data_IF_686820908307
#
_entry.id   IF_686820908307
#
_cell.length_a   1.000
_cell.length_b   1.000
_cell.length_c   1.000
_cell.angle_alpha   90.00
_cell.angle_beta   90.00
_cell.angle_gamma   90.00
#
_symmetry.space_group_name_H-M   'P 1'
#
loop_
_entity.id
_entity.type
_entity.pdbx_description
1 polymer ?
#
# COMPACT_ATOMS: atom_id res chain seq x y z
N UNK A 1 -19.10 11.17 -14.19
CA UNK A 1 -18.05 11.49 -15.14
C UNK A 1 -17.33 12.73 -14.96
N UNK A 2 -15.92 12.93 -14.92
CA UNK A 2 -15.35 14.02 -14.57
C UNK A 2 -15.14 14.96 -15.78
N UNK A 3 -15.41 16.14 -15.39
CA UNK A 3 -14.98 17.27 -16.23
C UNK A 3 -13.84 17.39 -16.51
N UNK A 4 -13.35 17.20 -17.63
CA UNK A 4 -11.92 16.83 -18.11
C UNK A 4 -11.86 18.32 -18.49
N UNK A 5 -12.57 19.02 -19.23
CA UNK A 5 -12.27 20.18 -20.26
C UNK A 5 -11.97 21.58 -19.19
N UNK A 6 -12.89 21.48 -17.53
CA UNK A 6 -12.23 22.18 -16.40
C UNK A 6 -10.41 22.40 -16.66
N UNK A 7 -10.55 23.68 -15.62
CA UNK A 7 -9.07 23.88 -15.02
C UNK A 7 -9.01 23.83 -13.65
N UNK A 8 -8.16 22.93 -13.05
CA UNK A 8 -8.16 22.56 -11.85
C UNK A 8 -6.80 23.38 -10.82
N UNK A 9 -7.15 23.37 -9.52
CA UNK A 9 -5.88 24.14 -8.65
C UNK A 9 -6.08 23.40 -7.61
N UNK A 10 -4.88 23.11 -6.95
CA UNK A 10 -5.00 22.65 -5.21
C UNK A 10 -3.30 22.95 -4.82
N UNK A 11 -2.91 23.23 -3.47
CA UNK A 11 -1.88 22.85 -3.08
C UNK A 11 -1.43 21.60 -3.17
N UNK A 12 -0.05 21.69 -3.38
CA UNK A 12 0.79 20.66 -3.81
C UNK A 12 1.59 20.15 -2.72
N UNK A 13 1.51 21.24 -2.00
CA UNK A 13 3.03 20.63 -0.50
C UNK A 13 1.47 20.45 0.97
N UNK A 14 2.24 20.14 1.61
CA UNK A 14 1.60 19.61 2.79
C UNK A 14 1.14 20.88 3.87
N UNK A 15 0.02 21.50 4.28
CA UNK A 15 -0.95 22.40 4.65
C UNK A 15 0.88 22.59 6.04
N UNK A 16 0.51 23.67 6.27
CA UNK A 16 1.59 24.08 7.60
C UNK A 16 2.86 25.53 7.25
N UNK A 17 3.20 25.98 8.05
CA UNK A 17 4.38 26.84 8.23
C UNK A 17 5.76 26.54 7.72
N UNK A 18 5.81 27.05 6.50
CA UNK A 18 7.37 26.50 6.29
C UNK A 18 7.55 27.40 5.47
N UNK A 19 8.94 27.27 4.82
CA UNK A 19 9.44 28.70 3.51
C UNK A 19 8.89 28.52 2.23
N UNK A 20 8.43 27.64 1.63
CA UNK A 20 7.82 27.85 0.29
C UNK A 20 6.67 26.47 0.43
N UNK A 21 5.90 27.27 -0.53
CA UNK A 21 4.10 26.37 -0.15
C UNK A 21 4.30 26.62 -2.12
N UNK A 22 3.77 25.15 -2.73
CA UNK A 22 3.44 25.17 -4.17
C UNK A 22 2.31 24.88 -4.54
N UNK A 23 1.08 25.83 -5.48
CA UNK A 23 -0.27 25.63 -5.82
C UNK A 23 0.21 24.83 -7.23
N UNK A 24 -0.73 23.34 -7.47
CA UNK A 24 -0.85 23.17 -8.83
C UNK A 24 -1.59 23.33 -9.21
N UNK A 25 -1.95 24.25 -10.62
CA UNK A 25 -2.91 24.25 -11.69
C UNK A 25 -2.79 23.79 -12.83
N UNK A 26 -3.70 23.06 -13.45
CA UNK A 26 -3.82 21.94 -14.37
C UNK A 26 -5.16 22.18 -15.79
N UNK A 27 -5.27 21.77 -16.75
CA UNK A 27 -5.91 22.20 -17.60
C UNK A 27 -6.12 22.87 -18.56
N UNK A 28 -6.63 23.54 -19.84
CA UNK A 28 -6.75 24.08 -20.72
C UNK A 28 -6.24 25.38 -20.59
N UNK A 29 -7.01 26.14 -19.69
CA UNK A 29 -7.17 27.50 -18.92
C UNK A 29 -5.99 27.83 -18.44
N UNK A 30 -4.78 27.11 -17.65
CA UNK A 30 -3.97 27.05 -17.04
C UNK A 30 -2.93 28.47 -16.89
N UNK A 31 -2.90 28.77 -18.43
CA UNK A 31 -1.77 29.62 -18.60
C UNK A 31 -2.18 30.96 -18.70
N UNK A 32 -3.95 30.80 -19.04
CA UNK A 32 -4.84 32.57 -19.27
C UNK A 32 -5.40 32.75 -18.23
N UNK A 33 -5.25 31.83 -16.61
CA UNK A 33 -5.49 31.99 -15.11
C UNK A 33 -4.45 32.60 -14.62
N UNK A 34 -3.43 31.74 -14.76
CA UNK A 34 -2.42 32.48 -14.36
C UNK A 34 -1.94 33.68 -14.80
N UNK A 35 -1.92 34.45 -16.01
CA UNK A 35 -1.48 35.47 -16.29
C UNK A 35 -2.74 36.71 -15.76
N UNK A 36 -3.90 36.05 -15.31
CA UNK A 36 -4.25 37.32 -14.96
C UNK A 36 -4.27 37.45 -13.22
N UNK A 37 -3.64 36.34 -12.62
CA UNK A 37 -3.55 36.53 -11.24
C UNK A 37 -2.16 37.22 -10.95
N UNK A 38 -1.04 36.47 -12.16
CA UNK A 38 0.15 36.85 -11.81
C UNK A 38 1.08 37.79 -12.78
N UNK A 39 1.70 38.88 -12.34
CA UNK A 39 2.59 39.44 -13.12
C UNK A 39 3.82 39.27 -13.26
N UNK A 40 4.68 38.47 -14.35
CA UNK A 40 5.65 38.39 -14.46
C UNK A 40 6.59 39.15 -15.05
N UNK A 41 8.16 39.34 -15.04
CA UNK A 41 9.12 40.23 -15.74
C UNK A 41 9.27 39.42 -17.13
N UNK A 42 8.83 40.23 -18.32
CA UNK A 42 9.95 39.68 -19.54
C UNK A 42 8.23 39.25 -20.15
N UNK A 43 7.12 39.57 -19.77
CA UNK A 43 6.16 38.52 -20.79
C UNK A 43 4.98 38.21 -19.92
N UNK A 44 4.16 37.35 -20.91
CA UNK A 44 3.32 36.48 -20.23
C UNK A 44 3.15 35.08 -20.29
N UNK A 45 2.81 34.61 -19.08
CA UNK A 45 3.24 32.86 -18.81
C UNK A 45 2.91 32.62 -19.96
N UNK A 46 1.36 32.67 -20.67
CA UNK A 46 1.23 32.19 -21.73
C UNK A 46 1.84 32.17 -23.05
N UNK A 47 3.28 33.06 -23.20
CA UNK A 47 3.77 32.94 -24.17
C UNK A 47 5.02 32.05 -23.76
N UNK A 48 5.35 31.75 -22.77
CA UNK A 48 6.31 30.79 -22.07
C UNK A 48 6.35 29.94 -23.02
N UNK A 49 7.71 28.69 -23.15
CA UNK A 49 7.96 27.74 -22.98
C UNK A 49 8.16 27.07 -22.07
N UNK A 50 7.55 25.53 -22.74
CA UNK A 50 7.55 24.47 -21.46
C UNK A 50 8.97 24.55 -20.86
N UNK A 51 8.88 23.66 -19.06
CA UNK A 51 10.17 23.51 -18.39
C UNK A 51 10.99 25.12 -18.43
N UNK A 52 10.31 25.74 -18.27
CA UNK A 52 10.75 27.02 -18.34
C UNK A 52 10.31 27.69 -16.26
N UNK A 53 10.87 28.73 -16.01
CA UNK A 53 10.79 29.12 -14.52
C UNK A 53 10.82 30.68 -15.01
N UNK A 54 9.83 31.33 -14.50
CA UNK A 54 9.56 33.01 -14.35
C UNK A 54 9.35 33.56 -13.06
N UNK A 55 9.76 34.48 -12.81
CA UNK A 55 9.64 34.91 -11.89
C UNK A 55 9.09 36.51 -11.55
N UNK A 56 7.65 36.50 -10.91
CA UNK A 56 6.90 37.28 -10.67
C UNK A 56 6.06 38.02 -9.24
N UNK A 57 5.14 37.79 -9.33
CA UNK A 57 4.52 39.38 -8.48
C UNK A 57 2.80 38.19 -8.48
N UNK A 58 2.30 37.80 -7.63
CA UNK A 58 1.03 37.15 -7.32
C UNK A 58 0.35 38.58 -6.64
N UNK A 59 -0.65 39.15 -7.59
CA UNK A 59 -1.73 39.88 -7.24
C UNK A 59 -3.25 39.42 -6.37
N UNK A 60 -3.91 40.46 -5.87
CA UNK A 60 -4.88 40.27 -4.84
C UNK A 60 -5.91 41.29 -6.07
N UNK A 61 -7.59 40.97 -5.84
CA UNK A 61 -8.18 41.33 -6.93
C UNK A 61 -8.27 43.05 -7.14
N UNK A 62 -7.81 43.83 -6.42
CA UNK A 62 -7.61 45.06 -6.43
C UNK A 62 -6.04 45.66 -7.42
N UNK A 63 -5.72 44.31 -7.86
CA UNK A 63 -4.05 44.73 -8.40
C UNK A 63 -3.22 45.09 -7.71
N UNK A 64 -2.83 44.97 -6.09
CA UNK A 64 -1.93 44.92 -5.29
C UNK A 64 -1.51 43.74 -5.58
N UNK A 65 0.05 43.98 -4.13
CA UNK A 65 1.14 42.91 -4.67
C UNK A 65 0.44 41.89 -3.38
N UNK A 66 0.55 40.92 -3.69
CA UNK A 66 0.14 39.57 -2.68
C UNK A 66 1.68 39.37 -2.31
N UNK A 67 2.27 38.27 -2.92
CA UNK A 67 3.28 37.47 -2.59
C UNK A 67 4.58 37.99 -3.75
N UNK A 68 5.73 37.25 -4.14
CA UNK A 68 6.60 36.99 -4.92
C UNK A 68 6.94 36.11 -5.06
N UNK A 69 6.92 35.11 -6.61
CA UNK A 69 6.11 33.82 -6.56
C UNK A 69 7.49 33.43 -8.02
N UNK A 70 7.41 32.28 -7.45
CA UNK A 70 8.24 31.75 -9.16
C UNK A 70 7.27 30.73 -9.48
N UNK A 71 7.39 30.58 -10.95
CA UNK A 71 6.25 30.15 -11.63
C UNK A 71 6.98 29.04 -12.73
N UNK A 72 6.62 27.61 -12.48
CA UNK A 72 6.73 26.44 -13.50
C UNK A 72 5.76 26.50 -14.50
N UNK A 73 6.41 26.63 -15.65
CA UNK A 73 5.55 26.36 -16.58
C UNK A 73 5.78 25.01 -17.71
N UNK A 74 4.64 24.14 -17.93
CA UNK A 74 4.50 22.58 -18.16
C UNK A 74 3.71 22.79 -19.81
N UNK A 75 3.74 22.57 -20.97
CA UNK A 75 2.88 22.70 -21.67
C UNK A 75 2.89 21.07 -22.80
N UNK A 76 1.23 20.77 -22.22
CA UNK A 76 0.95 19.46 -22.82
C UNK A 76 1.77 18.92 -24.39
N UNK A 77 2.10 17.89 -24.72
CA UNK A 77 1.60 16.59 -23.61
C UNK A 77 2.97 16.39 -22.11
N UNK A 78 3.25 17.17 -22.04
CA UNK A 78 5.26 17.03 -21.49
C UNK A 78 4.55 17.76 -19.85
N UNK A 79 3.80 17.37 -19.43
CA UNK A 79 3.44 17.60 -18.26
C UNK A 79 3.07 16.42 -16.83
N UNK A 80 2.49 16.35 -15.69
CA UNK A 80 2.09 15.16 -15.23
C UNK A 80 1.35 14.85 -15.37
N UNK A 81 0.12 15.61 -15.50
CA UNK A 81 -1.40 15.08 -16.18
C UNK A 81 -1.97 15.08 -17.58
N UNK A 82 -0.28 15.60 -18.50
CA UNK A 82 -0.76 15.17 -20.18
C UNK A 82 -1.39 16.98 -20.05
N UNK A 83 -1.80 17.36 -19.58
CA UNK A 83 -2.62 19.09 -19.72
C UNK A 83 -1.34 20.25 -19.96
N UNK A 84 -1.93 21.18 -20.48
CA UNK A 84 -1.17 22.07 -20.01
C UNK A 84 -1.37 22.46 -18.28
N UNK A 85 -0.02 23.18 -17.82
CA UNK A 85 -0.14 22.90 -15.96
C UNK A 85 0.80 23.82 -15.45
N UNK A 86 0.55 24.59 -14.66
CA UNK A 86 1.06 25.77 -14.03
C UNK A 86 1.56 25.34 -12.45
N UNK A 87 2.90 25.48 -11.92
CA UNK A 87 3.23 25.29 -10.54
C UNK A 87 3.88 26.31 -10.25
N UNK A 88 2.86 26.69 -9.19
CA UNK A 88 3.43 28.79 -8.33
C UNK A 88 3.68 28.29 -7.10
N UNK A 89 5.21 28.47 -6.69
CA UNK A 89 5.77 28.53 -5.82
C UNK A 89 5.52 29.95 -4.86
N UNK A 90 5.20 29.76 -3.79
CA UNK A 90 4.83 30.86 -3.52
C UNK A 90 5.45 31.14 -1.61
N UNK A 91 5.47 32.02 -0.57
CA UNK A 91 6.03 31.62 0.61
C UNK A 91 4.75 31.41 1.40
N UNK A 92 4.89 30.11 2.41
CA UNK A 92 4.44 29.27 3.11
C UNK A 92 3.28 29.90 4.28
N UNK A 93 2.76 31.24 4.05
CA UNK A 93 2.13 31.77 4.81
C UNK A 93 0.12 30.75 4.44
N UNK A 94 -0.22 30.75 5.79
CA UNK A 94 -1.63 30.06 5.56
C UNK A 94 -2.62 30.80 5.20
N UNK A 95 -2.19 32.19 5.19
CA UNK A 95 -2.99 33.53 4.42
C UNK A 95 -2.62 33.75 2.55
N UNK A 96 -1.45 33.73 2.86
CA UNK A 96 -1.21 33.57 0.93
C UNK A 96 -1.36 32.25 0.03
N UNK A 97 -1.30 31.49 0.86
CA UNK A 97 -1.45 30.10 0.15
C UNK A 97 -3.25 30.17 0.20
N UNK A 98 -4.13 30.47 0.85
CA UNK A 98 -5.71 30.48 0.88
C UNK A 98 -5.83 31.80 -0.03
N UNK A 99 -5.68 32.85 0.03
CA UNK A 99 -5.64 33.97 -1.03
C UNK A 99 -5.31 33.63 -2.65
N UNK A 100 -4.20 32.94 -2.89
CA UNK A 100 -3.69 32.98 -4.03
C UNK A 100 -4.52 31.82 -4.49
N UNK A 101 -4.75 30.12 -3.91
CA UNK A 101 -5.98 29.61 -4.43
C UNK A 101 -7.33 30.53 -4.85
N UNK A 102 -8.16 31.43 -3.41
CA UNK A 102 -8.93 32.00 -3.95
C UNK A 102 -8.94 32.99 -5.24
N UNK A 103 -7.85 33.64 -5.42
CA UNK A 103 -7.59 34.25 -6.93
C UNK A 103 -7.58 33.32 -8.20
N UNK A 104 -6.95 32.23 -8.11
CA UNK A 104 -7.28 31.26 -9.00
C UNK A 104 -8.70 30.70 -9.35
N UNK A 105 -9.18 30.54 -8.47
CA UNK A 105 -10.82 30.05 -8.46
C UNK A 105 -11.79 30.99 -8.94
N UNK A 106 -11.58 32.77 -8.49
CA UNK A 106 -11.96 34.00 -8.97
C UNK A 106 -11.96 33.89 -10.24
N UNK A 107 -10.60 33.31 -10.82
CA UNK A 107 -10.22 33.46 -12.40
C UNK A 107 -10.68 32.37 -13.30
N UNK A 108 -11.34 31.43 -12.57
CA UNK A 108 -12.05 30.29 -13.38
C UNK A 108 -11.35 29.24 -13.40
N UNK A 109 -10.57 28.71 -12.07
CA UNK A 109 -10.38 27.60 -11.79
C UNK A 109 -11.17 26.92 -11.05
N UNK A 110 -11.51 25.35 -10.80
CA UNK A 110 -12.05 24.90 -9.78
C UNK A 110 -11.17 24.08 -8.27
N UNK A 111 -11.00 23.98 -7.73
CA UNK A 111 -10.45 23.29 -6.62
C UNK A 111 -10.37 21.91 -6.91
N UNK A 112 -9.21 21.24 -6.90
CA UNK A 112 -9.43 19.74 -7.32
C UNK A 112 -9.80 19.17 -6.36
N UNK A 113 -10.40 17.29 -6.28
CA UNK A 113 -10.85 16.93 -5.79
C UNK A 113 -9.26 15.76 -5.38
N UNK A 114 -9.76 15.01 -4.10
CA UNK A 114 -8.78 13.86 -4.08
C UNK A 114 -7.77 13.01 -4.99
N UNK A 115 -6.73 12.77 -5.24
CA UNK A 115 -6.44 12.20 -6.40
C UNK A 115 -6.65 12.74 -7.94
N UNK A 116 -7.20 13.66 -8.07
CA UNK A 116 -7.56 14.16 -9.32
C UNK A 116 -6.73 14.58 -10.33
N UNK A 117 -5.22 15.07 -10.10
CA UNK A 117 -4.49 15.18 -11.12
C UNK A 117 -4.10 13.83 -11.65
N UNK A 118 -3.83 12.93 -10.62
CA UNK A 118 -3.58 11.65 -11.03
C UNK A 118 -4.17 10.78 -11.65
N UNK A 119 -5.50 11.06 -11.71
CA UNK A 119 -6.82 10.45 -12.28
C UNK A 119 -6.50 11.26 -13.89
N UNK A 120 -6.65 12.38 -14.18
CA UNK A 120 -5.97 12.84 -15.12
C UNK A 120 -5.08 12.84 -15.85
N UNK A 121 -3.70 11.94 -15.46
CA UNK A 121 -2.83 11.50 -15.70
C UNK A 121 -2.77 10.36 -16.44
N UNK A 122 -3.62 8.95 -15.48
CA UNK A 122 -4.21 7.98 -16.11
C UNK A 122 -5.08 8.13 -16.84
N UNK A 123 -6.13 9.03 -17.44
CA UNK A 123 -7.35 9.30 -18.42
C UNK A 123 -6.33 9.49 -19.71
N UNK A 124 -5.30 10.75 -19.46
CA UNK A 124 -4.70 11.45 -20.57
C UNK A 124 -3.83 10.17 -21.34
N UNK A 125 -3.24 8.48 -20.84
CA UNK A 125 -2.81 7.95 -20.89
C UNK A 125 -0.88 7.93 -20.34
N UNK A 126 -0.60 8.95 -19.46
CA UNK A 126 1.00 9.18 -18.82
C UNK A 126 1.15 8.28 -18.42
N UNK A 127 0.12 7.73 -17.20
CA UNK A 127 0.57 6.01 -16.80
C UNK A 127 -1.01 5.29 -16.58
N UNK A 128 -0.40 3.83 -16.17
CA UNK A 128 -1.73 3.33 -16.27
C UNK A 128 -2.26 3.16 -14.63
N UNK A 129 -3.08 2.39 -14.52
CA UNK A 129 -4.03 2.27 -13.07
C UNK A 129 -3.42 1.63 -12.11
N UNK A 130 -2.46 0.78 -12.14
CA UNK A 130 -1.21 -0.03 -10.79
C UNK A 130 0.10 1.24 -10.27
N UNK A 131 0.00 2.00 -12.00
CA UNK A 131 1.16 3.08 -11.86
C UNK A 131 0.66 4.08 -11.15
N UNK A 132 -0.65 4.84 -10.99
CA UNK A 132 -1.13 5.93 -10.66
C UNK A 132 -1.54 5.31 -9.22
N UNK A 133 -1.96 3.86 -8.91
CA UNK A 133 -1.44 3.64 -7.26
C UNK A 133 -0.13 3.48 -6.73
N UNK A 134 0.45 3.13 -7.44
CA UNK A 134 1.93 3.41 -6.38
C UNK A 134 2.53 4.91 -6.67
N UNK A 135 1.83 5.80 -7.24
CA UNK A 135 2.22 7.29 -6.49
C UNK A 135 1.78 7.32 -5.08
N UNK A 136 0.72 7.25 -4.77
CA UNK A 136 0.30 6.75 -3.72
C UNK A 136 0.83 6.28 -2.46
N UNK A 137 2.08 4.94 -2.85
CA UNK A 137 2.63 4.02 -2.30
C UNK A 137 3.59 4.80 -2.26
N UNK A 138 4.21 5.47 -3.15
CA UNK A 138 5.92 5.75 -2.90
C UNK A 138 5.65 7.39 -1.81
N UNK A 139 4.36 7.90 -2.02
CA UNK A 139 4.44 8.93 -1.22
C UNK A 139 4.27 8.57 0.49
N UNK A 140 3.34 7.33 0.89
CA UNK A 140 2.98 6.95 1.66
C UNK A 140 4.33 5.67 2.49
N UNK A 141 5.38 6.00 1.93
CA UNK A 141 6.52 4.40 2.28
C UNK A 141 7.18 5.11 3.37
N UNK A 142 6.91 4.41 3.95
CA UNK A 142 7.74 4.61 6.02
C UNK A 142 9.32 4.06 5.65
N UNK A 143 9.06 2.68 4.90
CA UNK A 143 10.90 1.83 4.63
C UNK A 143 11.08 2.18 3.74
N UNK A 144 12.23 1.42 3.81
CA UNK A 144 13.43 1.61 2.17
C UNK A 144 12.53 0.47 1.43
N UNK A 145 12.51 -0.89 1.84
CA UNK A 145 11.58 -1.93 1.55
C UNK A 145 10.45 -1.41 1.07
N UNK A 146 9.48 -0.95 1.38
CA UNK A 146 8.09 -0.25 0.96
C UNK A 146 8.50 0.41 -0.95
N UNK A 147 9.33 1.41 -0.11
CA UNK A 147 9.77 2.96 -1.46
C UNK A 147 10.46 1.70 -2.53
N UNK A 148 11.13 1.12 -2.01
CA UNK A 148 11.68 0.46 -4.02
C UNK A 148 10.72 -0.53 -4.35
N UNK A 149 10.00 -1.11 -3.84
CA UNK A 149 8.55 -1.81 -4.60
C UNK A 149 7.71 -0.92 -4.92
N UNK A 150 7.26 0.35 -4.55
CA UNK A 150 6.49 0.92 -4.85
C UNK A 150 7.29 1.81 -5.93
N UNK A 151 8.03 2.36 -5.85
CA UNK A 151 8.99 2.54 -6.91
C UNK A 151 9.35 2.18 -8.05
N UNK A 152 9.69 0.61 -7.67
CA UNK A 152 9.58 -0.07 -9.28
C UNK A 152 7.87 0.05 -10.12
N UNK A 153 7.08 -0.34 -9.09
CA UNK A 153 5.91 0.04 -9.57
C UNK A 153 5.03 1.14 -10.72
N UNK A 154 5.81 2.07 -10.16
CA UNK A 154 5.71 3.72 -10.42
C UNK A 154 6.65 3.63 -11.91
N UNK A 155 7.14 2.91 -11.91
CA UNK A 155 8.39 2.81 -12.98
C UNK A 155 7.48 1.41 -14.00
N UNK A 156 6.86 0.80 -13.74
CA UNK A 156 5.98 -0.07 -14.55
C UNK A 156 6.44 -1.23 -14.78
N UNK A 157 7.22 -1.44 -13.83
CA UNK A 157 7.84 -3.13 -13.68
C UNK A 157 6.57 -4.09 -13.53
N UNK A 158 5.51 -4.10 -12.71
CA UNK A 158 4.61 -4.29 -12.65
C UNK A 158 3.39 -5.13 -13.49
N UNK A 159 3.36 -3.39 -14.23
CA UNK A 159 2.82 -2.91 -15.87
C UNK A 159 2.93 -4.00 -17.08
N UNK A 160 4.19 -3.86 -16.73
CA UNK A 160 5.18 -4.63 -18.14
C UNK A 160 5.09 -6.38 -18.00
N UNK A 161 4.77 -6.82 -16.40
CA UNK A 161 4.52 -8.27 -16.54
C UNK A 161 3.09 -8.54 -16.89
N UNK A 162 2.19 -7.78 -16.20
CA UNK A 162 0.78 -8.21 -17.12
C UNK A 162 0.53 -7.99 -18.39
N UNK A 163 1.38 -7.29 -18.94
CA UNK A 163 1.08 -6.82 -20.31
C UNK A 163 1.79 -8.06 -20.95
N UNK A 164 2.66 -8.47 -20.56
CA UNK A 164 3.01 -9.81 -21.66
C UNK A 164 2.25 -11.07 -20.70
N UNK A 165 2.05 -11.28 -19.57
CA UNK A 165 0.73 -12.72 -19.50
C UNK A 165 -0.34 -11.91 -20.18
N UNK A 166 -0.91 -10.76 -20.61
CA UNK A 166 -2.08 -10.37 -21.24
C UNK A 166 -1.97 -10.62 -22.97
N UNK A 167 -0.67 -10.75 -23.81
CA UNK A 167 -0.30 -10.89 -24.66
C UNK A 167 -0.40 -12.60 -24.94
N UNK A 168 0.44 -12.98 -24.38
CA UNK A 168 0.46 -14.61 -23.94
C UNK A 168 -1.14 -15.56 -24.10
N UNK A 169 -2.27 -14.80 -22.90
CA UNK A 169 -3.37 -14.83 -23.43
C UNK A 169 -4.36 -14.51 -24.45
N UNK A 170 -4.18 -13.65 -25.05
CA UNK A 170 -4.67 -13.05 -26.28
C UNK A 170 -4.31 -13.73 -27.26
N UNK A 171 -3.06 -14.18 -27.12
CA UNK A 171 -1.90 -15.38 -28.30
C UNK A 171 -3.15 -16.49 -28.72
N UNK A 172 -3.01 -17.35 -26.84
CA UNK A 172 -4.18 -18.43 -27.17
C UNK A 172 -5.69 -18.32 -27.89
N UNK A 173 -6.38 -17.15 -27.23
CA UNK A 173 -8.05 -16.71 -27.83
C UNK A 173 -7.71 -16.47 -29.33
N UNK A 174 -6.91 -15.62 -29.82
CA UNK A 174 -6.57 -15.90 -31.30
C UNK A 174 -6.83 -17.22 -31.94
N UNK A 175 -5.82 -17.86 -31.29
CA UNK A 175 -5.79 -19.14 -31.90
C UNK A 175 -6.78 -20.02 -31.85
N UNK A 176 -7.67 -19.97 -30.84
CA UNK A 176 -9.25 -20.79 -30.44
C UNK A 176 -9.87 -19.98 -31.47
N UNK A 177 -9.88 -18.76 -31.68
CA UNK A 177 -10.88 -17.97 -32.33
C UNK A 177 -10.71 -18.33 -33.94
N UNK A 178 -9.76 -18.51 -34.49
CA UNK A 178 -9.63 -19.22 -35.87
C UNK A 178 -10.33 -20.70 -35.96
N UNK A 179 -9.68 -21.57 -35.14
CA UNK A 179 -10.09 -22.74 -35.30
C UNK A 179 -12.07 -22.48 -34.86
N UNK A 180 -12.85 -21.73 -34.46
CA UNK A 180 -13.82 -21.32 -34.54
C UNK A 180 -14.05 -21.22 -36.18
N UNK A 181 -13.56 -20.22 -36.26
CA UNK A 181 -14.13 -19.54 -37.78
C UNK A 181 -14.00 -20.85 -39.04
N UNK A 182 -12.97 -21.34 -38.98
CA UNK A 182 -12.56 -22.73 -39.51
C UNK A 182 -13.68 -24.04 -39.11
N UNK A 183 -13.94 -24.02 -38.04
CA UNK A 183 -14.69 -25.51 -37.81
C UNK A 183 -15.28 -26.29 -38.45
N UNK A 184 -15.84 -25.84 -39.71
CA UNK A 184 -15.93 -26.79 -40.73
C UNK A 184 -15.01 -27.61 -42.06
N UNK A 185 -13.81 -27.12 -41.51
CA UNK A 185 -13.07 -27.52 -42.34
C UNK A 185 -11.56 -28.66 -41.42
N UNK A 186 -12.00 -28.73 -40.42
CA UNK A 186 -10.96 -29.63 -39.67
C UNK A 186 -9.53 -29.69 -39.39
N UNK A 187 -9.48 -27.93 -39.30
CA UNK A 187 -8.15 -27.51 -39.40
C UNK A 187 -7.89 -27.04 -37.85
N UNK A 188 -6.78 -27.78 -37.11
CA UNK A 188 -6.41 -27.79 -36.02
C UNK A 188 -5.45 -26.18 -36.29
N UNK A 189 -5.50 -25.60 -35.35
CA UNK A 189 -4.25 -23.82 -35.40
C UNK A 189 -3.18 -24.23 -34.58
N UNK A 190 -3.58 -24.43 -33.37
CA UNK A 190 -2.69 -25.12 -32.68
C UNK A 190 -2.80 -26.58 -31.78
N UNK A 191 -1.97 -27.14 -31.52
CA UNK A 191 -1.59 -28.20 -31.24
C UNK A 191 -2.21 -28.30 -29.56
N UNK A 192 -3.13 -29.03 -29.55
CA UNK A 192 -3.78 -28.88 -27.60
C UNK A 192 -2.67 -29.04 -26.55
N UNK A 193 -1.04 -29.90 -27.44
CA UNK A 193 -0.09 -29.51 -26.18
C UNK A 193 0.53 -28.14 -26.00
N UNK A 194 0.65 -27.83 -26.87
CA UNK A 194 1.16 -26.37 -27.09
C UNK A 194 0.09 -25.21 -26.65
N UNK A 195 -1.20 -25.21 -26.47
CA UNK A 195 -1.99 -24.33 -25.48
C UNK A 195 -1.80 -24.91 -24.07
N UNK A 196 -2.08 -26.30 -23.99
CA UNK A 196 -1.71 -26.89 -22.57
C UNK A 196 -0.17 -25.97 -21.95
N UNK A 197 0.97 -26.83 -22.53
CA UNK A 197 2.30 -25.42 -22.15
C UNK A 197 2.06 -24.14 -22.19
N UNK A 198 1.52 -23.54 -22.96
CA UNK A 198 0.87 -22.06 -22.55
C UNK A 198 0.28 -21.62 -21.49
N UNK A 199 -0.59 -22.49 -21.39
CA UNK A 199 -1.74 -22.08 -19.71
C UNK A 199 -0.73 -22.50 -19.06
N UNK A 200 -0.55 -23.51 -18.75
CA UNK A 200 0.51 -24.32 -17.71
C UNK A 200 1.40 -23.44 -17.35
N UNK A 201 2.15 -22.26 -18.49
CA UNK A 201 3.58 -21.70 -17.85
C UNK A 201 2.72 -20.41 -17.80
N UNK A 202 2.01 -19.91 -17.82
CA UNK A 202 0.85 -18.96 -17.46
C UNK A 202 0.39 -18.67 -16.28
N UNK A 203 -0.10 -19.72 -16.22
CA UNK A 203 -0.48 -19.94 -14.87
C UNK A 203 0.63 -20.21 -13.63
N UNK A 204 1.71 -20.55 -13.66
CA UNK A 204 2.57 -20.73 -13.16
C UNK A 204 3.23 -19.32 -12.55
N UNK A 205 3.27 -18.23 -14.05
CA UNK A 205 3.43 -17.26 -13.80
C UNK A 205 2.13 -16.22 -12.63
N UNK A 206 1.70 -16.25 -12.90
CA UNK A 206 0.50 -16.20 -12.06
C UNK A 206 0.41 -16.54 -10.30
N UNK A 207 0.06 -17.67 -10.04
CA UNK A 207 0.79 -18.26 -9.17
C UNK A 207 1.98 -17.14 -8.59
N UNK A 208 3.25 -17.43 -9.01
CA UNK A 208 4.17 -16.75 -8.38
C UNK A 208 4.06 -14.81 -8.40
N UNK A 209 2.98 -14.63 -9.03
CA UNK A 209 2.99 -13.04 -8.60
C UNK A 209 2.22 -13.23 -7.30
N UNK A 210 0.63 -14.50 -7.19
CA UNK A 210 -0.43 -14.23 -5.96
C UNK A 210 0.45 -14.92 -5.05
N UNK A 211 1.69 -15.65 -4.51
CA UNK A 211 2.59 -16.16 -3.50
C UNK A 211 3.00 -14.75 -2.89
N UNK A 212 3.68 -13.83 -3.81
CA UNK A 212 4.57 -13.09 -3.15
C UNK A 212 3.18 -11.82 -2.48
N UNK A 213 2.05 -11.70 -2.82
CA UNK A 213 1.06 -11.25 -1.94
C UNK A 213 1.47 -10.56 -0.62
N UNK A 214 1.38 -11.77 -0.01
CA UNK A 214 1.66 -11.65 1.29
C UNK A 214 2.99 -10.90 2.06
N UNK A 215 3.96 -11.15 1.14
CA UNK A 215 5.09 -10.27 1.99
C UNK A 215 5.09 -8.95 1.19
N UNK A 216 4.51 -8.91 -0.36
CA UNK A 216 4.30 -7.30 -0.60
C UNK A 216 3.30 -6.73 -0.03
N UNK A 217 2.09 -7.22 1.17
CA UNK A 217 1.22 -6.45 1.42
C UNK A 217 1.63 -6.42 2.61
N UNK A 218 2.72 -7.22 3.64
CA UNK A 218 3.80 -6.63 4.93
C UNK A 218 4.37 -6.02 4.37
N UNK A 219 5.08 -5.32 3.15
CA UNK A 219 6.23 -4.57 3.28
C UNK A 219 5.62 -2.95 3.10
N UNK A 220 3.85 -3.21 2.36
CA UNK A 220 3.15 -2.15 1.87
C UNK A 220 2.91 -1.23 3.70
N UNK A 221 1.70 -2.32 4.20
CA UNK A 221 0.86 -1.74 5.02
C UNK A 221 2.15 -2.15 6.54
N UNK A 222 2.97 -2.83 6.53
CA UNK A 222 3.79 -2.94 7.99
C UNK A 222 3.17 -4.30 7.87
N UNK A 223 4.61 -5.69 8.51
CA UNK A 223 3.98 -6.50 9.07
C UNK A 223 3.31 -6.56 10.37
N UNK A 224 2.08 -6.90 10.10
CA UNK A 224 0.99 -7.14 11.57
C UNK A 224 0.92 -8.08 12.91
N UNK A 225 1.37 -6.91 13.90
CA UNK A 225 2.27 -7.77 15.26
C UNK A 225 0.86 -8.07 16.28
N UNK A 226 0.33 -8.91 17.03
CA UNK A 226 -0.57 -8.95 17.94
C UNK A 226 0.52 -9.08 19.12
N UNK A 227 -0.07 -8.42 20.32
CA UNK A 227 0.46 -8.67 21.68
C UNK A 227 -0.40 -9.35 22.23
N UNK A 228 -0.29 -10.54 22.42
CA UNK A 228 -1.55 -10.80 23.70
C UNK A 228 -0.46 -11.79 25.04
N UNK A 229 -2.00 -11.98 26.01
CA UNK A 229 -1.20 -12.49 27.37
C UNK A 229 -1.98 -11.71 28.02
N UNK A 230 -2.21 -12.60 29.79
CA UNK A 230 -2.94 -12.36 30.72
C UNK A 230 -2.40 -10.73 31.18
N UNK A 231 -3.76 -9.98 31.91
CA UNK A 231 -3.51 -9.07 32.70
C UNK A 231 -2.20 -8.99 33.38
N UNK A 232 -1.74 -7.58 33.66
CA UNK A 232 -0.11 -7.08 33.72
C UNK A 232 0.62 -7.94 33.59
N UNK A 233 0.36 -8.45 32.61
CA UNK A 233 2.04 -9.15 32.13
C UNK A 233 2.96 -8.71 31.26
N UNK A 234 2.49 -6.91 31.47
CA UNK A 234 3.08 -6.55 31.22
C UNK A 234 3.16 -5.92 29.30
N UNK A 235 2.37 -6.15 28.61
CA UNK A 235 2.10 -5.65 27.15
C UNK A 235 2.36 -4.39 26.61
N UNK A 236 1.36 -3.27 27.52
CA UNK A 236 1.58 -2.04 27.28
C UNK A 236 3.12 -1.82 27.62
N UNK A 237 3.95 -1.90 28.88
CA UNK A 237 5.35 -1.92 29.07
C UNK A 237 6.30 -2.41 27.82
N UNK A 238 5.76 -3.39 27.51
CA UNK A 238 6.99 -4.03 26.25
C UNK A 238 6.57 -2.93 24.70
N UNK A 239 5.06 -3.27 24.43
CA UNK A 239 5.32 -1.92 23.14
C UNK A 239 6.05 -0.49 23.57
N UNK A 240 5.42 0.32 25.09
CA UNK A 240 5.84 1.26 25.49
C UNK A 240 7.88 1.15 25.27
N UNK A 241 8.60 0.56 25.81
CA UNK A 241 9.69 0.06 25.41
C UNK A 241 10.49 -0.26 24.18
N UNK A 242 9.67 -0.95 23.15
CA UNK A 242 10.01 -0.72 22.11
C UNK A 242 9.73 0.33 20.77
N UNK A 243 8.79 1.16 21.35
CA UNK A 243 8.53 2.39 20.37
C UNK A 243 9.51 3.50 20.75
N UNK A 244 9.91 3.47 22.38
CA UNK A 244 11.35 4.52 22.87
C UNK A 244 12.15 5.17 21.26
N UNK A 245 12.75 3.95 21.50
CA UNK A 245 13.75 4.08 20.32
C UNK A 245 13.62 4.58 18.98
N UNK A 246 12.77 4.36 18.79
CA UNK A 246 12.50 5.00 17.26
C UNK A 246 11.60 6.16 17.49
N UNK A 247 10.69 6.56 18.11
CA UNK A 247 10.59 8.05 18.48
C UNK A 247 11.45 9.39 18.13
N UNK A 248 12.73 9.04 17.47
CA UNK A 248 13.39 9.61 17.32
C UNK A 248 13.35 10.06 16.12
N UNK A 249 12.88 9.56 15.59
CA UNK A 249 12.57 9.97 13.55
C UNK A 249 11.27 9.98 12.83
N UNK A 250 10.34 10.45 14.24
CA UNK A 250 8.98 10.23 13.43
C UNK A 250 8.71 11.56 13.67
N UNK A 251 8.11 12.19 12.53
CA UNK A 251 7.28 13.86 12.72
C UNK A 251 6.09 13.75 12.67
N UNK A 252 5.56 14.32 13.89
CA UNK A 252 3.86 14.37 13.72
C UNK A 252 3.07 15.06 12.56
N UNK A 253 3.10 13.65 11.85
CA UNK A 253 2.11 14.04 10.74
C UNK A 253 0.67 13.46 11.22
N UNK A 254 -0.35 15.05 11.40
CA UNK A 254 -1.27 15.13 11.92
C UNK A 254 -2.09 15.21 10.62
N UNK A 255 -3.17 14.12 10.37
CA UNK A 255 -3.72 13.73 9.23
C UNK A 255 -4.51 12.32 9.10
N UNK A 256 -4.13 11.19 9.63
CA UNK A 256 -4.56 9.81 9.73
C UNK A 256 -6.23 9.98 10.60
N UNK A 257 -7.07 9.83 10.00
CA UNK A 257 -8.47 9.80 10.76
C UNK A 257 -8.70 8.60 11.59
N UNK A 258 -9.36 8.82 12.89
CA UNK A 258 -10.67 8.53 13.57
C UNK A 258 -10.64 6.47 13.52
N UNK A 259 -9.77 5.81 12.89
CA UNK A 259 -9.75 4.09 13.36
C UNK A 259 -8.68 4.05 13.93
N UNK A 260 -8.64 2.91 15.50
CA UNK A 260 -7.95 2.07 15.78
C UNK A 260 -6.44 2.95 16.26
N UNK A 261 -5.96 3.43 16.73
CA UNK A 261 -4.31 3.99 16.90
C UNK A 261 -3.47 2.74 17.24
N UNK A 262 -3.49 2.51 15.76
CA UNK A 262 -2.14 1.15 15.41
C UNK A 262 -0.93 2.05 15.57
N UNK A 263 0.22 1.04 16.29
CA UNK A 263 1.46 1.96 16.20
C UNK A 263 2.50 1.21 15.62
N UNK A 264 3.53 1.71 14.65
CA UNK A 264 4.04 1.04 14.14
C UNK A 264 5.32 1.69 14.64
N UNK A 265 6.70 0.75 14.29
CA UNK A 265 7.85 0.55 14.48
C UNK A 265 8.92 0.12 13.14
N UNK A 266 10.03 0.80 12.73
CA UNK A 266 10.67 0.07 11.88
C UNK A 266 11.88 -0.64 12.22
N UNK A 267 12.42 -2.03 11.55
CA UNK A 267 13.31 -2.56 12.23
C UNK A 267 14.10 -3.22 11.01
N UNK A 268 15.20 -2.91 10.91
CA UNK A 268 16.23 -3.47 9.47
C UNK A 268 15.47 -3.08 8.47
N UNK A 269 14.93 -1.64 8.51
CA UNK A 269 14.23 -1.09 6.98
C UNK A 269 12.58 -1.97 6.50
N UNK A 270 12.32 -2.94 7.71
CA UNK A 270 10.65 -3.44 7.35
C UNK A 270 9.83 -2.44 8.80
N UNK A 271 9.02 -1.99 8.07
CA UNK A 271 7.79 -1.66 9.16
C UNK A 271 7.09 -2.73 9.98
N UNK A 272 7.31 -2.62 11.14
CA UNK A 272 5.91 -3.89 11.86
C UNK A 272 4.89 -2.93 12.50
N UNK A 273 3.63 -2.92 12.14
CA UNK A 273 2.01 -2.45 12.85
C UNK A 273 1.96 -3.31 14.00
N UNK A 274 1.84 -2.86 15.33
CA UNK A 274 0.92 -3.12 16.45
C UNK A 274 0.12 -3.48 16.56
N UNK A 275 -0.76 -4.24 15.95
CA UNK A 275 -2.48 -4.09 15.80
C UNK A 275 -3.20 -4.24 17.42
N UNK A 276 -4.00 -3.18 18.01
CA UNK A 276 -4.94 -3.09 19.12
C UNK A 276 -4.35 -2.62 20.48
N UNK A 277 -3.58 -1.70 19.52
CA UNK A 277 -2.85 -1.09 21.09
C UNK A 277 -3.83 -0.05 22.05
N UNK A 278 -5.48 -0.24 21.61
CA UNK A 278 -6.21 0.69 22.29
C UNK A 278 -6.59 -0.28 23.74
N UNK A 279 -6.57 -1.80 23.48
CA UNK A 279 -6.86 -2.20 24.48
C UNK A 279 -5.82 -2.54 25.91
N UNK A 280 -4.33 -1.69 24.85
CA UNK A 280 -3.43 -1.83 26.03
C UNK A 280 -2.89 -0.92 27.05
N UNK A 281 -3.69 0.40 26.09
CA UNK A 281 -3.62 1.84 27.09
C UNK A 281 -4.59 2.25 28.15
N UNK A 282 -6.19 1.66 28.08
CA UNK A 282 -7.01 1.82 29.00
C UNK A 282 -6.84 0.52 30.10
N UNK A 283 -6.17 1.15 31.31
CA UNK A 283 -6.42 0.17 32.83
C UNK A 283 -7.90 0.84 33.65
N UNK A 284 -8.91 0.21 33.07
CA UNK A 284 -10.27 -0.21 34.17
C UNK A 284 -10.82 -1.15 33.66
N UNK A 285 -11.12 -1.75 35.58
CA UNK A 285 -11.22 -2.99 35.80
C UNK A 285 -13.19 -3.87 34.94
N UNK A 286 -13.33 -2.71 34.55
CA UNK A 286 -15.15 -3.12 34.17
C UNK A 286 -15.28 -3.32 32.64
N UNK A 287 -13.76 -3.29 31.66
CA UNK A 287 -14.20 -3.35 30.30
C UNK A 287 -13.33 -4.82 29.94
N UNK A 288 -13.11 -5.30 30.93
CA UNK A 288 -11.77 -6.36 30.57
C UNK A 288 -12.43 -7.69 30.01
N UNK A 289 -13.97 -7.67 30.04
CA UNK A 289 -14.50 -9.32 29.54
C UNK A 289 -14.61 -9.16 28.01
N UNK A 290 -14.92 -7.26 27.64
CA UNK A 290 -14.90 -7.53 26.19
C UNK A 290 -14.09 -7.44 25.48
N UNK A 291 -12.31 -6.77 26.41
CA UNK A 291 -11.36 -6.85 25.69
C UNK A 291 -11.03 -7.92 24.99
N UNK A 292 -11.04 -9.13 25.62
CA UNK A 292 -10.57 -10.72 25.42
C UNK A 292 -11.00 -10.94 24.05
N UNK A 293 -12.33 -11.47 24.15
CA UNK A 293 -13.16 -11.39 23.11
C UNK A 293 -12.15 -10.48 21.73
N UNK A 294 -12.22 -9.34 21.25
CA UNK A 294 -11.42 -8.34 20.77
C UNK A 294 -10.20 -8.81 20.41
N UNK A 295 -9.52 -8.86 20.99
CA UNK A 295 -8.36 -9.56 21.08
C UNK A 295 -7.79 -10.72 20.43
N UNK A 296 -8.83 -12.04 20.79
CA UNK A 296 -8.22 -13.34 20.00
C UNK A 296 -8.87 -12.80 18.26
N UNK A 297 -10.04 -11.80 18.34
CA UNK A 297 -9.93 -11.55 16.72
C UNK A 297 -9.38 -10.78 16.06
N UNK A 298 -9.12 -9.97 16.71
CA UNK A 298 -7.24 -8.80 15.96
C UNK A 298 -6.34 -10.04 15.70
N UNK A 299 -6.02 -10.74 16.75
CA UNK A 299 -4.87 -12.56 17.17
C UNK A 299 -4.76 -12.75 15.31
N UNK A 300 -5.77 -12.75 14.85
CA UNK A 300 -6.74 -13.84 13.63
C UNK A 300 -6.02 -12.66 12.62
N UNK A 301 -5.85 -11.38 12.54
CA UNK A 301 -5.05 -10.32 11.51
C UNK A 301 -3.67 -10.41 11.48
N UNK A 302 -3.00 -10.69 12.79
CA UNK A 302 -1.50 -10.47 12.70
C UNK A 302 -0.71 -12.02 11.73
N UNK A 303 0.37 -11.51 11.39
CA UNK A 303 1.20 -12.55 10.88
C UNK A 303 1.83 -13.27 11.56
N UNK A 304 2.61 -12.02 12.86
CA UNK A 304 3.42 -12.48 14.34
C UNK A 304 3.08 -12.30 15.31
N UNK A 305 2.62 -13.49 16.03
CA UNK A 305 1.71 -13.43 17.55
C UNK A 305 3.11 -13.37 18.61
N UNK A 306 3.08 -12.30 19.35
CA UNK A 306 3.72 -12.17 20.51
C UNK A 306 2.76 -12.73 22.29
N UNK A 307 3.41 -13.84 22.62
CA UNK A 307 2.69 -14.34 23.31
C UNK A 307 3.19 -13.88 24.65
N UNK A 308 2.64 -12.82 25.60
CA UNK A 308 3.84 -12.40 26.59
C UNK A 308 2.87 -13.56 28.17
N UNK A 309 4.24 -13.76 28.48
CA UNK A 309 3.72 -14.27 29.66
C UNK A 309 4.54 -13.64 31.20
N UNK A 310 3.51 -14.02 32.12
CA UNK A 310 4.79 -13.76 33.72
C UNK A 310 5.43 -14.23 34.03
N UNK A 311 6.68 -14.40 34.30
CA UNK A 311 7.91 -15.16 34.89
C UNK A 311 7.24 -15.22 36.20
N UNK A 312 6.55 -14.22 37.08
CA UNK A 312 6.27 -14.53 38.48
C UNK A 312 4.69 -15.27 38.88
N UNK A 313 3.99 -15.54 37.49
CA UNK A 313 2.51 -16.02 37.67
C UNK A 313 3.26 -17.67 37.99
N UNK A 314 1.61 -17.99 38.33
CA UNK A 314 2.04 -19.71 38.86
C UNK A 314 2.05 -20.20 37.36
N UNK A 315 2.88 -21.65 37.22
CA UNK A 315 2.68 -22.37 36.21
C UNK A 315 1.28 -22.83 35.29
N UNK A 316 0.44 -23.19 36.32
CA UNK A 316 -0.86 -23.30 36.02
C UNK A 316 -1.63 -22.56 35.26
N UNK A 317 -1.20 -20.82 35.69
CA UNK A 317 -1.73 -19.76 35.25
C UNK A 317 -1.05 -19.70 33.87
N UNK A 318 0.42 -19.99 33.71
CA UNK A 318 0.70 -19.13 32.34
C UNK A 318 0.38 -21.24 31.30
N UNK A 319 0.56 -21.96 31.66
CA UNK A 319 -0.12 -23.20 30.90
C UNK A 319 -1.43 -23.07 30.13
N UNK A 320 -2.28 -22.09 31.40
CA UNK A 320 -3.90 -21.85 30.78
C UNK A 320 -3.56 -20.87 29.97
N UNK A 321 -2.91 -19.81 29.57
CA UNK A 321 -2.88 -18.56 28.84
C UNK A 321 -2.14 -19.15 27.28
N UNK A 322 -1.56 -19.79 27.71
CA UNK A 322 -0.30 -20.58 26.52
C UNK A 322 -1.32 -21.01 25.61
N UNK A 323 -2.52 -22.22 26.40
CA UNK A 323 -2.84 -23.50 25.60
C UNK A 323 -4.55 -22.52 25.35
N UNK A 324 -4.72 -21.19 25.55
CA UNK A 324 -5.71 -20.44 24.90
C UNK A 324 -5.18 -20.08 24.15
N UNK A 325 -4.36 -18.97 24.14
CA UNK A 325 -3.49 -18.12 22.77
C UNK A 325 -3.05 -19.41 21.79
N UNK A 326 -2.59 -20.84 21.58
CA UNK A 326 -2.53 -21.81 20.58
C UNK A 326 -3.98 -22.34 20.36
N UNK A 327 -4.40 -22.73 20.67
CA UNK A 327 -6.13 -23.19 20.90
C UNK A 327 -6.93 -22.04 19.58
N UNK A 328 -6.27 -21.09 19.44
CA UNK A 328 -6.82 -19.54 18.77
C UNK A 328 -5.81 -19.12 17.67
N UNK A 329 -4.85 -19.97 17.65
CA UNK A 329 -3.58 -19.30 16.53
C UNK A 329 -4.17 -20.23 15.03
N UNK A 330 -3.99 -19.32 14.03
CA UNK A 330 -3.51 -19.82 12.52
C UNK A 330 -2.04 -20.47 13.09
N UNK A 331 -1.70 -21.86 13.21
CA UNK A 331 -0.29 -21.90 13.19
C UNK A 331 0.22 -22.87 11.72
N UNK A 332 -0.48 -22.25 10.48
CA UNK A 332 -0.61 -22.05 9.20
C UNK A 332 0.20 -21.13 8.45
N UNK A 333 -0.56 -19.98 8.92
CA UNK A 333 0.16 -18.67 8.46
C UNK A 333 0.36 -17.85 9.20
N UNK A 334 0.50 -18.18 10.85
CA UNK A 334 0.82 -16.94 11.94
C UNK A 334 2.23 -17.63 12.27
N UNK A 335 2.97 -16.76 12.99
CA UNK A 335 4.32 -17.55 13.93
C UNK A 335 4.15 -16.39 15.37
N UNK A 336 4.53 -17.91 16.08
CA UNK A 336 4.42 -17.19 17.66
C UNK A 336 5.68 -17.63 18.26
N UNK A 337 6.03 -16.00 18.74
CA UNK A 337 6.68 -16.26 19.73
C UNK A 337 6.40 -15.60 21.23
N UNK A 338 6.98 -16.29 21.93
CA UNK A 338 6.75 -16.67 23.66
C UNK A 338 7.65 -15.64 24.01
N UNK A 339 6.97 -14.38 24.95
CA UNK A 339 7.85 -14.01 25.58
C UNK A 339 8.22 -14.25 27.31
N UNK A 340 8.92 -14.73 27.60
CA UNK A 340 8.96 -14.65 29.35
C UNK A 340 9.08 -13.42 30.20
N UNK A 341 8.14 -12.88 30.38
CA UNK A 341 8.68 -11.30 31.05
C UNK A 341 8.84 -11.45 32.16
N UNK A 342 9.36 -10.13 33.12
CA UNK A 342 9.52 -9.90 34.39
C UNK A 342 10.73 -10.52 34.90
N UNK A 343 11.59 -11.03 34.32
CA UNK A 343 13.38 -11.65 34.54
C UNK A 343 13.55 -10.94 35.65
N UNK A 344 14.02 -9.67 35.40
CA UNK A 344 14.22 -8.82 36.44
C UNK A 344 13.80 -8.68 37.95
N UNK A 345 12.54 -9.58 38.15
CA UNK A 345 12.27 -10.07 39.59
C UNK A 345 12.57 -11.32 40.08
N UNK A 346 13.32 -12.01 39.12
CA UNK A 346 14.36 -13.46 39.66
C UNK A 346 15.51 -13.59 40.29
N UNK A 347 15.88 -12.35 40.25
CA UNK A 347 17.38 -12.47 39.88
C UNK A 347 18.67 -13.27 39.51
N UNK A 348 19.79 -13.79 40.19
CA UNK A 348 20.40 -14.63 39.56
C UNK A 348 19.68 -15.72 39.20
N UNK A 349 18.95 -16.41 39.87
CA UNK A 349 18.17 -17.69 40.09
C UNK A 349 16.84 -17.68 38.83
N UNK A 350 17.47 -17.86 37.41
CA UNK A 350 16.26 -18.07 35.80
C UNK A 350 16.17 -19.71 36.61
N UNK A 351 15.22 -19.99 36.52
CA UNK A 351 15.18 -21.68 36.63
C UNK A 351 14.61 -21.83 35.57
N UNK A 352 15.32 -22.07 34.31
CA UNK A 352 15.44 -22.61 33.14
C UNK A 352 14.12 -23.97 32.51
N UNK A 353 14.54 -23.94 34.09
CA UNK A 353 13.52 -25.83 33.72
C UNK A 353 12.60 -26.05 33.68
N UNK A 354 11.28 -25.13 34.70
CA UNK A 354 10.20 -25.58 34.67
C UNK A 354 9.15 -24.78 33.63
N UNK A 355 9.44 -23.95 32.85
CA UNK A 355 8.71 -23.43 31.41
C UNK A 355 8.94 -24.30 30.17
N UNK A 356 10.23 -24.78 30.19
CA UNK A 356 10.45 -25.62 29.15
C UNK A 356 9.36 -26.82 28.47
N UNK A 357 8.53 -27.47 29.23
CA UNK A 357 7.74 -28.92 29.56
C UNK A 357 5.88 -28.24 28.99
N UNK A 358 5.62 -27.20 29.03
CA UNK A 358 4.41 -26.28 28.85
C UNK A 358 4.40 -26.24 27.41
N UNK A 359 5.74 -25.62 26.97
CA UNK A 359 5.72 -25.06 25.74
C UNK A 359 6.05 -26.43 24.38
N UNK A 360 6.45 -27.74 24.55
CA UNK A 360 7.29 -28.53 24.34
C UNK A 360 6.62 -29.04 23.35
N UNK A 361 4.90 -29.13 23.97
CA UNK A 361 4.03 -30.21 23.70
C UNK A 361 3.23 -29.74 22.31
N UNK A 362 3.47 -28.38 22.00
CA UNK A 362 2.67 -28.04 20.62
C UNK A 362 3.37 -27.69 19.96
N UNK A 363 4.64 -27.37 19.68
CA UNK A 363 5.20 -27.55 17.64
C UNK A 363 6.51 -27.51 18.36
N UNK A 364 7.26 -27.80 17.52
CA UNK A 364 8.85 -27.90 17.16
C UNK A 364 9.65 -26.10 16.65
N UNK A 365 8.26 -25.21 15.90
CA UNK A 365 8.44 -24.28 15.55
C UNK A 365 8.40 -22.98 16.49
N UNK A 366 8.15 -23.46 17.87
CA UNK A 366 7.65 -22.35 18.51
C UNK A 366 9.52 -21.85 19.27
N UNK A 367 9.69 -20.30 19.06
CA UNK A 367 10.53 -19.82 19.69
C UNK A 367 10.27 -18.58 20.91
N UNK A 368 10.93 -19.34 21.94
CA UNK A 368 11.15 -18.71 23.54
C UNK A 368 12.25 -17.38 23.60
N UNK A 369 11.61 -16.29 23.93
CA UNK A 369 13.02 -15.68 24.39
C UNK A 369 12.26 -14.98 25.92
N UNK A 370 13.39 -14.81 26.78
CA UNK A 370 13.53 -14.28 28.45
C UNK A 370 13.92 -12.93 28.12
N UNK A 371 13.16 -11.52 28.16
CA UNK A 371 12.70 -10.53 28.44
C UNK A 371 12.90 -9.73 29.65
N UNK A 372 12.85 -8.75 29.97
CA UNK A 372 12.62 -7.50 30.70
C UNK A 372 11.84 -6.35 29.85
N UNK A 373 10.81 -6.20 29.84
CA UNK A 373 9.97 -4.98 28.99
C UNK A 373 10.49 -3.77 29.98
N UNK A 374 10.62 -3.57 31.67
CA UNK A 374 11.04 -2.75 32.26
C UNK A 374 12.48 -2.35 32.49
N UNK A 375 13.44 -2.87 31.89
CA UNK A 375 14.83 -2.76 31.88
C UNK A 375 14.82 -3.11 30.53
N UNK A 376 14.70 -3.37 29.77
CA UNK A 376 14.91 -3.91 28.22
C UNK A 376 15.81 -4.92 27.83
N UNK A 377 16.12 -6.02 28.91
CA UNK A 377 16.80 -6.78 28.39
C UNK A 377 16.46 -7.97 27.38
N UNK A 378 16.70 -8.73 26.70
CA UNK A 378 16.20 -9.32 25.63
C UNK A 378 15.16 -8.72 24.48
N UNK A 379 15.77 -7.02 24.65
CA UNK A 379 14.70 -6.45 23.32
C UNK A 379 15.54 -6.28 22.00
N UNK A 380 16.39 -6.03 22.26
CA UNK A 380 17.61 -6.46 21.33
C UNK A 380 17.30 -7.78 19.92
N UNK A 381 16.70 -8.96 20.79
CA UNK A 381 17.25 -10.05 21.04
C UNK A 381 15.49 -10.49 19.87
N UNK A 382 14.69 -10.15 20.47
CA UNK A 382 13.01 -9.95 20.58
C UNK A 382 13.14 -9.20 18.55
N UNK A 383 13.90 -7.70 19.18
CA UNK A 383 14.20 -6.82 17.56
C UNK A 383 14.49 -7.88 16.38
N UNK A 384 15.62 -8.60 16.31
CA UNK A 384 16.30 -9.31 15.95
C UNK A 384 15.68 -10.41 15.39
N UNK A 385 14.86 -11.14 15.79
CA UNK A 385 13.72 -12.33 15.66
C UNK A 385 12.43 -12.11 14.75
N UNK A 386 12.08 -10.51 15.15
CA UNK A 386 11.35 -10.01 14.29
C UNK A 386 12.03 -9.55 12.74
N UNK A 387 12.40 -9.09 13.02
CA UNK A 387 13.85 -8.69 11.96
C UNK A 387 14.20 -9.88 10.54
N UNK A 388 14.60 -11.05 11.79
CA UNK A 388 14.73 -12.13 11.24
C UNK A 388 13.73 -12.90 10.42
N UNK A 389 12.35 -12.85 11.03
CA UNK A 389 11.20 -13.76 10.72
C UNK A 389 11.17 -12.91 9.00
N UNK A 390 10.99 -11.76 8.55
CA UNK A 390 10.84 -11.67 7.18
C UNK A 390 12.55 -11.80 6.30
N UNK A 391 13.37 -11.64 6.76
CA UNK A 391 14.31 -12.23 5.93
C UNK A 391 14.27 -13.44 5.07
N UNK A 392 13.52 -14.21 5.30
CA UNK A 392 13.18 -15.48 5.18
C UNK A 392 12.40 -15.59 3.98
N UNK A 393 11.90 -14.73 3.44
CA UNK A 393 10.74 -14.04 2.44
C UNK A 393 11.20 -13.39 1.63
N UNK A 394 12.85 -12.72 1.66
CA UNK A 394 13.46 -11.94 0.30
C UNK A 394 13.18 -13.09 -0.55
N UNK A 395 12.25 -12.33 -1.70
CA UNK A 395 12.47 -12.50 -2.91
C UNK A 395 13.74 -12.24 -3.37
N UNK A 396 13.88 -12.99 -4.65
CA UNK A 396 15.17 -12.35 -5.62
C UNK A 396 14.76 -11.00 -5.92
N UNK A 397 15.77 -9.79 -5.85
CA UNK A 397 15.82 -8.23 -5.89
C UNK A 397 15.11 -7.71 -7.31
N UNK A 398 14.61 -8.93 -8.22
CA UNK A 398 14.04 -8.72 -9.61
C UNK A 398 12.94 -9.31 -9.57
N UNK A 399 12.39 -10.11 -8.61
CA UNK A 399 11.17 -10.34 -8.76
C UNK A 399 9.52 -9.46 -8.39
N UNK A 400 8.98 -9.27 -9.27
CA UNK A 400 7.78 -8.32 -8.82
C UNK A 400 7.09 -8.66 -7.60
N UNK A 401 6.84 -7.85 -7.43
CA UNK A 401 6.00 -8.16 -6.01
C UNK A 401 4.07 -7.38 -5.91
N UNK A 402 3.40 -8.38 -6.04
CA UNK A 402 1.96 -7.65 -5.97
C UNK A 402 1.86 -7.06 -3.97
N UNK A 403 1.62 -6.21 -3.96
CA UNK A 403 1.41 -4.80 -2.71
C UNK A 403 -0.28 -4.89 -2.62
N UNK A 404 -0.80 -5.07 -3.54
CA UNK A 404 -2.20 -4.00 -4.09
C UNK A 404 -3.26 -5.04 -3.07
N UNK A 405 -4.27 -5.53 -2.49
CA UNK A 405 -5.17 -6.32 -2.49
C UNK A 405 -6.16 -6.82 -3.60
N UNK A 406 -6.46 -5.33 -4.45
CA UNK A 406 -7.02 -5.51 -5.41
C UNK A 406 -6.76 -5.88 -6.77
N UNK A 407 -5.13 -5.85 -7.05
CA UNK A 407 -4.37 -6.86 -8.18
C UNK A 407 -4.33 -7.79 -7.24
N UNK A 408 -4.32 -8.42 -6.21
CA UNK A 408 -4.12 -9.83 -5.74
C UNK A 408 -5.37 -10.64 -5.78
N UNK A 409 -6.98 -10.04 -5.65
CA UNK A 409 -8.03 -10.53 -6.03
C UNK A 409 -8.20 -10.87 -7.45
N UNK A 410 -8.13 -9.52 -8.40
CA UNK A 410 -7.76 -9.65 -9.73
C UNK A 410 -7.34 -11.10 -10.49
N UNK A 411 -6.01 -11.04 -10.27
CA UNK A 411 -4.81 -12.33 -9.92
C UNK A 411 -5.66 -13.72 -9.58
N UNK A 412 -6.14 -13.99 -8.61
CA UNK A 412 -7.02 -14.73 -8.13
C UNK A 412 -7.89 -14.88 -9.05
N UNK A 413 -9.06 -14.10 -9.37
CA UNK A 413 -10.18 -14.55 -10.55
C UNK A 413 -9.38 -15.03 -11.84
N UNK A 414 -8.14 -14.29 -12.66
CA UNK A 414 -7.52 -14.58 -13.18
C UNK A 414 -7.23 -16.09 -13.51
N UNK A 415 -6.64 -16.80 -12.37
CA UNK A 415 -6.17 -17.70 -12.32
C UNK A 415 -7.60 -18.71 -12.35
N UNK A 416 -7.94 -18.64 -11.24
CA UNK A 416 -9.54 -19.87 -11.53
C UNK A 416 -10.00 -19.69 -12.86
N UNK A 417 -10.09 -18.51 -13.66
CA UNK A 417 -10.76 -18.72 -15.33
C UNK A 417 -9.91 -19.63 -16.29
N UNK A 418 -8.50 -19.60 -15.55
CA UNK A 418 -7.58 -20.44 -16.59
C UNK A 418 -7.71 -21.65 -15.96
N UNK A 419 -7.79 -22.17 -14.54
CA UNK A 419 -8.31 -23.45 -14.37
C UNK A 419 -9.05 -24.34 -14.93
N UNK A 420 -10.24 -22.89 -15.32
CA UNK A 420 -11.29 -23.85 -15.64
C UNK A 420 -10.96 -23.84 -17.46
N UNK A 421 -10.22 -23.48 -17.97
CA UNK A 421 -9.99 -23.53 -19.22
C UNK A 421 -9.19 -24.63 -19.30
N UNK A 422 -7.98 -24.80 -18.50
CA UNK A 422 -6.83 -26.08 -17.83
C UNK A 422 -8.45 -27.27 -17.97
N UNK A 423 -9.06 -27.18 -17.11
CA UNK A 423 -9.92 -28.44 -17.20
C UNK A 423 -10.91 -28.67 -18.36
N UNK A 424 -11.42 -27.80 -19.33
CA UNK A 424 -12.10 -28.02 -20.25
C UNK A 424 -11.55 -28.43 -21.39
N UNK A 425 -9.86 -27.49 -21.38
CA UNK A 425 -8.97 -28.44 -22.58
C UNK A 425 -8.51 -30.15 -21.99
N UNK A 426 -8.56 -30.03 -20.99
CA UNK A 426 -8.37 -31.99 -20.91
C UNK A 426 -9.45 -32.72 -20.73
N UNK A 427 -11.07 -31.87 -21.03
CA UNK A 427 -11.81 -32.64 -21.11
C UNK A 427 -12.51 -32.59 -22.67
N UNK A 428 -11.70 -32.76 -23.23
CA UNK A 428 -12.10 -32.48 -24.94
C UNK A 428 -13.11 -31.32 -25.51
N UNK A 429 -13.56 -30.42 -24.58
CA UNK A 429 -14.67 -29.40 -24.64
C UNK A 429 -14.51 -28.51 -25.87
N UNK A 430 -15.73 -27.73 -26.51
CA UNK A 430 -15.39 -26.79 -27.37
C UNK A 430 -14.75 -25.70 -27.21
N UNK A 431 -13.94 -25.29 -28.72
CA UNK A 431 -13.15 -23.94 -28.54
C UNK A 431 -13.93 -22.61 -27.60
N UNK A 432 -15.52 -22.40 -28.13
CA UNK A 432 -16.20 -21.33 -27.32
C UNK A 432 -16.16 -21.45 -26.42
N UNK A 433 -16.27 -22.51 -25.37
CA UNK A 433 -16.47 -22.72 -23.94
C UNK A 433 -14.77 -22.22 -23.53
N UNK A 434 -13.62 -22.93 -24.30
CA UNK A 434 -12.14 -21.88 -23.69
C UNK A 434 -12.20 -20.72 -24.16
N UNK A 435 -12.65 -20.48 -25.39
CA UNK A 435 -12.61 -18.78 -25.30
C UNK A 435 -13.08 -18.18 -24.22
N UNK A 436 -14.44 -18.15 -24.04
CA UNK A 436 -15.23 -17.58 -22.94
C UNK A 436 -14.58 -16.90 -21.67
N UNK A 437 -13.53 -18.08 -21.06
CA UNK A 437 -13.02 -18.16 -19.90
C UNK A 437 -11.89 -17.39 -20.16
N UNK A 438 -10.31 -17.63 -21.35
CA UNK A 438 -9.65 -16.89 -21.65
C UNK A 438 -10.03 -15.55 -21.88
N UNK A 439 -11.03 -15.17 -22.31
CA UNK A 439 -11.92 -13.62 -22.34
C UNK A 439 -12.09 -12.87 -20.83
N UNK A 440 -12.31 -13.89 -19.93
CA UNK A 440 -12.61 -13.36 -18.39
C UNK A 440 -11.50 -13.41 -17.73
N UNK A 441 -10.59 -14.26 -17.91
CA UNK A 441 -9.27 -13.93 -17.66
C UNK A 441 -8.15 -13.21 -17.89
N UNK A 442 -8.49 -12.26 -19.27
CA UNK A 442 -7.96 -11.26 -19.90
C UNK A 442 -8.67 -9.88 -19.38
N UNK A 443 -9.88 -10.51 -18.70
CA UNK A 443 -11.00 -9.03 -18.63
C UNK A 443 -10.48 -8.76 -17.23
N UNK A 444 -10.00 -10.07 -15.86
CA UNK A 444 -9.45 -9.67 -14.87
C UNK A 444 -8.39 -9.01 -14.70
N UNK A 445 -7.45 -9.40 -15.74
CA UNK A 445 -6.00 -8.65 -15.74
C UNK A 445 -5.74 -7.31 -16.27
N UNK A 446 -6.86 -7.14 -17.19
CA UNK A 446 -7.09 -5.25 -17.78
C UNK A 446 -7.93 -4.71 -16.61
N UNK A 447 -8.31 -5.44 -15.94
CA UNK A 447 -9.06 -4.25 -14.91
C UNK A 447 -7.75 -3.91 -13.40
N UNK A 448 -6.71 -4.27 -13.76
CA UNK A 448 -5.68 -4.30 -12.92
C UNK A 448 -4.64 -2.79 -13.64
N UNK A 449 -4.86 -2.97 -15.05
CA UNK A 449 -4.19 -1.78 -15.68
C UNK A 449 -5.11 -0.92 -15.95
N UNK A 450 -6.41 -0.91 -15.62
CA UNK A 450 -7.49 0.01 -15.71
C UNK A 450 -7.86 0.10 -17.07
N UNK A 451 -7.75 -0.36 -18.73
CA UNK A 451 -8.27 -1.13 -19.82
C UNK A 451 -9.65 -1.36 -19.80
N UNK A 452 -10.33 -1.72 -18.28
CA UNK A 452 -11.43 -1.84 -18.04
C UNK A 452 -11.94 -1.60 -16.70
N UNK A 453 -12.71 -0.34 -16.83
CA UNK A 453 -12.93 0.21 -15.54
C UNK A 453 -14.44 0.94 -15.37
N UNK A 454 -14.92 1.21 -14.41
CA UNK A 454 -16.40 1.87 -14.20
C UNK A 454 -15.64 3.44 -13.26
N UNK A 455 -16.54 4.27 -13.32
CA UNK A 455 -16.51 5.19 -12.76
C UNK A 455 -16.21 5.40 -11.21
N UNK A 456 -17.10 4.26 -10.54
CA UNK A 456 -17.22 3.51 -9.29
C UNK A 456 -15.73 3.12 -8.97
N UNK A 457 -14.87 2.30 -9.85
CA UNK A 457 -13.75 1.79 -9.54
C UNK A 457 -12.69 2.72 -9.30
N UNK A 458 -12.96 3.50 -10.08
CA UNK A 458 -11.65 5.08 -9.81
C UNK A 458 -12.13 5.97 -9.50
N UNK A 459 -13.08 6.16 -8.78
CA UNK A 459 -14.03 6.69 -7.45
C UNK A 459 -13.39 6.58 -6.67
N UNK A 460 -13.76 5.25 -6.33
CA UNK A 460 -12.86 4.30 -5.06
C UNK A 460 -11.79 4.58 -4.46
N UNK A 461 -10.94 4.07 -5.59
CA UNK A 461 -9.44 4.33 -5.84
C UNK A 461 -9.13 5.59 -5.48
N UNK A 462 -9.43 6.65 -6.01
CA UNK A 462 -8.52 8.27 -5.78
C UNK A 462 -9.04 8.84 -5.40
N UNK A 463 -10.20 8.17 -4.41
CA UNK A 463 -10.85 8.70 -3.03
C UNK A 463 -9.77 9.13 -1.93
N UNK A 464 -9.15 7.96 -1.17
CA UNK A 464 -8.10 8.02 -1.00
C UNK A 464 -6.67 8.40 -1.08
N UNK A 465 -6.67 9.27 -2.23
CA UNK A 465 -5.28 10.18 -2.52
C UNK A 465 -5.28 11.40 -1.78
N UNK A 466 -3.91 12.20 -1.58
CA UNK A 466 -4.29 13.43 -1.48
C UNK A 466 -5.03 14.90 -2.05
N UNK A 467 -4.81 15.43 -1.76
CA UNK A 467 -5.69 16.57 -2.64
C UNK A 467 -4.24 17.50 -3.04
N UNK A 468 -3.96 17.69 -4.41
CA UNK A 468 -3.21 18.25 -4.95
C UNK A 468 -2.49 17.57 -5.74
N UNK A 469 -2.42 15.99 -5.69
CA UNK A 469 -2.21 14.49 -6.33
C UNK A 469 -2.69 13.93 -7.12
#
# INVERSE_FOLDING_TARGET
>A
MLNIEDTICAPATVPGTGAIAIIRMSGRDSFSIADKVIRCKGGNISDTEGYRLKYGVALEADGTDLDTVLVSVFRAPHSYTGEDSVEISSHSSKYIVERLLQRLVDCGARVAGPGEFTQRAFVNGKMDLAQAEAVADVISAQSEAAHKVAFSQLKGGFSKELKTLREELLKMTSLLELELDFSEEDVEFASRSELSSLLDGTLAHIHSLTDSFRYGNALRNGVPVAIVGAVNAGKSTLLNALLRDDRAIVSDIAGTTRDTIEETMTIDGTLFRFIDTAGLRETSDEVEKIGISRSYKKMNEASIVLALLDVTASEEENEYSISDIVSNLDVKSQKLIVLLNKVDVLGNNINVSLINNSVSNHNEKVVKLYISAKTGFGLDELRKLLSDSQKSATLDSDQTIVTNLRHYQALMKASESLENVKRSLAAGQTPDLLSEDLRQALHHLGTILGEVTTDEVLGNIFEHFCIGK
#
